data_IF_729858604410
#
_entry.id   IF_729858604410
#
_cell.length_a   1.000
_cell.length_b   1.000
_cell.length_c   1.000
_cell.angle_alpha   90.00
_cell.angle_beta   90.00
_cell.angle_gamma   90.00
#
_symmetry.space_group_name_H-M   'P 1'
#
loop_
_entity.id
_entity.type
_entity.pdbx_description
1 polymer ?
#
# COMPACT_ATOMS: atom_id res chain seq x y z
N UNK A 1 5.94 -35.02 16.58
CA UNK A 1 4.92 -34.10 17.14
C UNK A 1 5.03 -32.73 17.34
N UNK A 2 3.82 -31.70 16.89
CA UNK A 2 3.98 -30.45 16.95
C UNK A 2 3.64 -29.55 17.90
N UNK A 3 3.83 -28.64 18.49
CA UNK A 3 3.69 -27.98 19.77
C UNK A 3 3.31 -26.42 19.10
N UNK A 4 2.77 -25.73 19.50
CA UNK A 4 2.55 -23.92 19.16
C UNK A 4 2.35 -23.21 20.37
N UNK A 5 3.11 -22.50 20.34
CA UNK A 5 3.17 -21.56 21.58
C UNK A 5 2.72 -19.88 21.35
N UNK A 6 1.55 -19.60 21.73
CA UNK A 6 0.91 -18.34 21.59
C UNK A 6 2.01 -17.21 21.83
N UNK A 7 2.64 -17.31 23.01
CA UNK A 7 4.29 -15.98 23.44
C UNK A 7 4.90 -16.05 22.11
N UNK A 8 5.42 -16.81 21.08
CA UNK A 8 6.13 -16.32 20.16
C UNK A 8 4.83 -16.12 18.75
N UNK A 9 3.91 -16.98 18.73
CA UNK A 9 3.29 -17.38 17.77
C UNK A 9 3.80 -18.38 16.42
N UNK A 10 4.76 -19.48 16.94
CA UNK A 10 4.82 -19.89 16.48
C UNK A 10 4.91 -21.52 16.43
N UNK A 11 5.10 -22.72 15.54
CA UNK A 11 5.29 -24.32 15.79
C UNK A 11 6.48 -24.98 16.21
N UNK A 12 6.48 -25.45 17.04
CA UNK A 12 7.92 -26.25 17.21
C UNK A 12 7.75 -27.90 17.31
N UNK A 13 8.73 -28.55 16.77
CA UNK A 13 8.77 -29.92 16.64
C UNK A 13 9.62 -30.62 17.47
N UNK A 14 9.36 -31.64 18.36
CA UNK A 14 9.92 -32.38 19.27
C UNK A 14 10.79 -33.22 18.40
N UNK A 15 12.24 -32.99 19.03
CA UNK A 15 13.43 -33.67 18.32
C UNK A 15 13.98 -32.78 16.80
N UNK A 16 13.48 -31.72 16.63
CA UNK A 16 14.09 -30.77 15.69
C UNK A 16 14.34 -29.30 16.45
N UNK A 17 13.43 -29.14 17.10
CA UNK A 17 13.80 -28.05 18.11
C UNK A 17 14.54 -28.11 19.38
N UNK A 18 15.85 -28.30 20.01
CA UNK A 18 16.61 -28.18 20.98
C UNK A 18 15.91 -27.32 22.63
N UNK A 19 14.90 -26.38 21.99
CA UNK A 19 14.16 -26.08 23.34
C UNK A 19 12.86 -26.16 22.71
N UNK A 20 12.13 -25.54 23.82
CA UNK A 20 10.38 -25.26 23.54
C UNK A 20 10.15 -24.63 24.70
N UNK A 21 9.48 -23.60 24.33
CA UNK A 21 8.91 -22.37 25.35
C UNK A 21 7.89 -23.20 26.32
N UNK A 22 7.84 -22.45 27.58
CA UNK A 22 6.87 -23.51 28.31
C UNK A 22 5.40 -23.05 28.59
N UNK A 23 4.93 -22.28 27.18
CA UNK A 23 3.31 -22.35 27.05
C UNK A 23 3.29 -23.21 25.73
N UNK A 24 4.37 -24.08 25.42
CA UNK A 24 3.98 -24.56 24.35
C UNK A 24 3.27 -25.47 24.48
N UNK A 25 2.47 -25.85 23.20
CA UNK A 25 0.84 -26.66 23.53
C UNK A 25 0.93 -27.93 22.11
N UNK A 26 0.65 -28.92 22.48
CA UNK A 26 0.67 -29.83 21.72
C UNK A 26 -0.74 -29.46 20.45
N UNK A 27 -0.64 -30.16 19.24
CA UNK A 27 -1.63 -29.57 18.20
C UNK A 27 -1.28 -30.55 17.32
N UNK A 28 -2.03 -30.81 16.62
CA UNK A 28 -2.48 -31.56 15.78
C UNK A 28 -2.28 -31.43 14.15
N UNK A 29 -0.92 -32.34 13.07
CA UNK A 29 -1.56 -31.88 11.73
C UNK A 29 -2.51 -31.05 11.22
N UNK A 30 -3.46 -31.67 11.98
CA UNK A 30 -5.36 -31.08 11.00
C UNK A 30 -5.45 -29.26 11.49
N UNK A 31 -5.56 -29.21 12.92
CA UNK A 31 -5.39 -27.81 13.09
C UNK A 31 -4.15 -27.14 12.77
N UNK A 32 -2.75 -27.55 12.51
CA UNK A 32 -1.47 -26.88 12.11
C UNK A 32 -2.73 -26.23 10.74
N UNK A 33 -2.57 -27.34 9.71
CA UNK A 33 -3.00 -26.96 8.27
C UNK A 33 -4.50 -26.12 8.65
N UNK A 34 -5.70 -26.20 9.19
CA UNK A 34 -6.51 -25.50 8.97
C UNK A 34 -6.66 -23.75 9.70
N UNK A 35 -5.42 -23.73 10.53
CA UNK A 35 -5.10 -22.49 11.19
C UNK A 35 -3.72 -21.64 10.55
N UNK A 36 -2.53 -22.80 10.40
CA UNK A 36 -1.49 -21.85 10.10
C UNK A 36 -0.58 -22.06 9.12
N UNK A 37 -0.96 -23.12 8.21
CA UNK A 37 -0.48 -23.93 7.42
C UNK A 37 -1.34 -23.17 5.54
N UNK A 38 -2.56 -23.24 6.27
CA UNK A 38 -3.67 -23.09 4.56
C UNK A 38 -4.78 -22.39 5.37
N UNK A 39 -4.65 -21.44 6.22
CA UNK A 39 -5.91 -20.43 6.39
C UNK A 39 -6.99 -19.81 5.24
N UNK A 40 -8.20 -19.49 5.31
CA UNK A 40 -9.08 -18.96 4.64
C UNK A 40 -9.09 -17.55 4.94
N UNK A 41 -8.84 -16.91 3.51
CA UNK A 41 -8.67 -15.94 3.21
C UNK A 41 -9.78 -14.59 4.45
N UNK A 42 -8.67 -13.60 5.10
CA UNK A 42 -10.14 -12.86 5.88
C UNK A 42 -9.90 -13.17 7.12
N UNK A 43 -9.27 -14.27 7.80
CA UNK A 43 -9.06 -15.08 8.97
C UNK A 43 -8.10 -14.23 9.32
N UNK A 44 -8.13 -14.36 10.98
CA UNK A 44 -6.83 -13.55 11.62
C UNK A 44 -6.69 -14.75 12.76
N UNK A 45 -5.50 -15.01 12.81
CA UNK A 45 -5.19 -16.19 13.98
C UNK A 45 -5.22 -15.97 15.43
N UNK A 46 -6.02 -16.40 16.18
CA UNK A 46 -6.06 -16.02 18.28
C UNK A 46 -6.33 -16.95 19.09
N UNK A 47 -5.92 -16.92 20.28
CA UNK A 47 -5.73 -18.05 20.96
C UNK A 47 -6.26 -18.28 22.30
N UNK A 48 -6.96 -19.02 22.65
CA UNK A 48 -7.77 -19.89 23.39
C UNK A 48 -6.91 -19.59 25.05
N UNK A 49 -7.85 -19.61 26.19
CA UNK A 49 -7.47 -19.64 27.39
C UNK A 49 -5.94 -20.63 27.48
N UNK A 50 -6.01 -22.24 26.44
CA UNK A 50 -4.84 -22.74 26.89
C UNK A 50 -4.20 -23.04 25.70
N UNK A 51 -3.92 -21.78 25.16
CA UNK A 51 -3.01 -21.38 24.02
C UNK A 51 -2.90 -21.77 22.53
N UNK A 52 -4.32 -22.92 22.28
CA UNK A 52 -4.78 -23.46 21.32
C UNK A 52 -4.95 -21.89 19.81
N UNK A 53 -4.48 -22.09 18.74
CA UNK A 53 -4.56 -21.09 17.78
C UNK A 53 -5.71 -21.91 17.23
N UNK A 54 -6.93 -20.73 16.93
CA UNK A 54 -7.80 -20.95 16.35
C UNK A 54 -8.10 -19.33 15.04
N UNK A 55 -9.03 -19.34 14.15
CA UNK A 55 -9.28 -18.63 13.55
C UNK A 55 -10.35 -17.61 14.25
N UNK A 56 -10.41 -16.19 13.66
CA UNK A 56 -11.72 -15.13 14.33
C UNK A 56 -11.43 -14.45 12.32
N UNK A 57 -12.64 -14.16 12.61
CA UNK A 57 -12.59 -12.79 11.24
C UNK A 57 -11.62 -12.02 11.55
N UNK A 58 -10.70 -11.25 10.40
CA UNK A 58 -10.03 -10.53 10.58
C UNK A 58 -10.67 -8.95 10.54
N UNK A 59 -10.49 -7.94 11.54
CA UNK A 59 -11.37 -7.07 11.30
C UNK A 59 -10.84 -6.58 10.13
N UNK A 60 -12.00 -5.71 9.46
CA UNK A 60 -12.18 -5.47 8.58
C UNK A 60 -11.51 -4.17 8.23
N UNK A 61 -10.30 -3.84 7.91
CA UNK A 61 -9.44 -2.80 8.13
C UNK A 61 -9.96 -1.82 7.07
N UNK A 62 -11.43 -1.16 7.12
CA UNK A 62 -11.78 -0.35 6.28
C UNK A 62 -10.53 0.89 5.64
N UNK A 63 -10.34 0.65 4.42
CA UNK A 63 -9.35 1.26 3.37
C UNK A 63 -9.24 3.01 4.11
N UNK A 64 -7.86 3.18 4.73
CA UNK A 64 -8.03 4.54 4.73
C UNK A 64 -8.39 5.95 3.45
N UNK A 65 -9.34 6.48 3.54
CA UNK A 65 -9.26 7.10 2.69
C UNK A 65 -8.69 8.11 1.95
N UNK A 66 -7.40 8.66 3.56
CA UNK A 66 -6.79 9.88 3.15
C UNK A 66 -5.23 9.04 2.50
N UNK A 67 -4.86 7.63 2.84
CA UNK A 67 -3.88 7.17 2.29
C UNK A 67 -4.19 6.54 0.94
N UNK A 68 -5.52 6.34 0.48
CA UNK A 68 -5.84 5.98 -0.98
C UNK A 68 -6.08 7.69 -2.01
N UNK A 69 -5.89 8.80 -1.39
CA UNK A 69 -6.10 9.40 -2.02
C UNK A 69 -4.52 10.02 -2.24
N UNK A 70 -3.45 10.21 -1.33
CA UNK A 70 -2.16 10.16 -1.34
C UNK A 70 -1.39 8.89 -1.95
N UNK A 71 -2.01 8.25 -2.21
CA UNK A 71 -1.47 7.02 -3.20
C UNK A 71 -2.02 7.20 -4.48
N UNK A 72 -3.44 7.75 -5.29
CA UNK A 72 -3.97 8.14 -6.32
C UNK A 72 -2.72 9.78 -6.61
N UNK A 73 -2.22 10.77 -5.73
CA UNK A 73 -1.67 11.81 -5.66
C UNK A 73 -0.59 11.64 -6.49
N UNK A 74 0.33 10.57 -5.90
CA UNK A 74 1.61 10.13 -6.03
C UNK A 74 1.65 9.45 -7.47
N UNK A 75 0.72 9.02 -8.01
CA UNK A 75 0.85 8.35 -9.21
C UNK A 75 0.18 9.24 -10.21
N UNK A 76 -0.65 10.28 -10.13
CA UNK A 76 -0.87 11.60 -10.71
C UNK A 76 0.56 12.33 -11.01
N UNK A 77 1.11 12.72 -10.30
CA UNK A 77 2.79 13.16 -9.99
C UNK A 77 3.75 12.49 -10.61
N UNK A 78 3.46 11.19 -10.50
CA UNK A 78 4.87 10.46 -11.31
C UNK A 78 4.45 10.61 -12.84
N UNK A 79 3.06 10.39 -13.17
CA UNK A 79 2.67 10.06 -14.56
C UNK A 79 2.86 11.22 -15.55
N UNK A 80 2.55 12.78 -14.74
CA UNK A 80 3.13 14.15 -15.72
C UNK A 80 4.93 14.26 -15.47
N UNK A 81 5.57 13.73 -14.79
CA UNK A 81 6.27 14.22 -13.93
C UNK A 81 8.01 14.19 -15.27
N UNK A 82 7.60 12.90 -16.60
CA UNK A 82 8.72 13.46 -17.50
C UNK A 82 8.10 14.13 -18.53
N UNK A 83 7.05 14.57 -18.46
CA UNK A 83 6.86 15.75 -19.39
C UNK A 83 7.55 17.20 -18.90
N UNK A 84 7.58 17.60 -17.67
CA UNK A 84 8.15 18.80 -17.07
C UNK A 84 9.70 18.32 -17.49
N UNK A 85 10.56 17.21 -17.10
CA UNK A 85 11.94 16.81 -17.68
C UNK A 85 12.37 17.08 -19.02
N UNK A 86 11.64 16.52 -20.01
CA UNK A 86 11.70 16.71 -21.40
C UNK A 86 11.68 18.10 -21.63
N UNK A 87 10.70 18.95 -21.26
CA UNK A 87 10.75 20.43 -21.73
C UNK A 87 11.92 21.20 -21.25
N UNK A 88 12.37 20.65 -20.00
CA UNK A 88 13.55 21.59 -19.39
C UNK A 88 14.54 20.59 -20.59
N UNK A 89 14.73 19.42 -20.84
CA UNK A 89 15.72 18.94 -21.46
C UNK A 89 16.09 19.46 -22.69
N UNK A 90 14.90 20.09 -23.83
CA UNK A 90 14.23 20.74 -24.78
C UNK A 90 15.04 22.33 -24.83
N UNK A 91 14.75 22.92 -23.67
CA UNK A 91 15.26 24.20 -23.43
C UNK A 91 16.35 24.43 -23.20
N UNK A 92 17.38 23.37 -22.55
CA UNK A 92 18.48 23.42 -21.73
C UNK A 92 19.92 23.04 -23.44
N UNK A 93 18.72 22.43 -24.68
CA UNK A 93 19.71 21.76 -25.79
C UNK A 93 19.17 23.14 -26.74
N UNK A 94 18.67 23.91 -26.70
CA UNK A 94 17.75 24.87 -27.83
C UNK A 94 17.05 24.23 -28.90
N UNK A 95 16.70 22.95 -28.43
CA UNK A 95 15.80 21.65 -29.30
C UNK A 95 14.34 22.94 -29.32
N UNK A 96 13.04 22.69 -30.46
CA UNK A 96 11.87 23.02 -30.09
C UNK A 96 11.49 22.10 -29.28
N UNK A 97 10.57 22.65 -28.57
CA UNK A 97 9.91 22.18 -27.24
C UNK A 97 8.37 21.32 -27.81
N UNK A 98 7.74 20.38 -27.07
CA UNK A 98 6.81 19.62 -27.22
C UNK A 98 5.89 19.77 -27.06
N UNK A 99 5.35 21.12 -25.87
CA UNK A 99 4.75 21.92 -25.24
C UNK A 99 5.21 23.18 -25.33
N UNK A 100 4.21 24.01 -25.55
CA UNK A 100 4.54 25.33 -25.76
C UNK A 100 4.91 26.08 -24.27
N UNK A 101 5.03 27.37 -23.72
CA UNK A 101 5.11 28.23 -22.57
C UNK A 101 3.67 28.14 -21.80
N UNK A 102 2.69 28.21 -22.14
CA UNK A 102 1.73 27.97 -21.23
C UNK A 102 1.43 26.57 -20.99
N UNK A 103 1.08 25.96 -21.86
CA UNK A 103 1.01 24.58 -21.32
C UNK A 103 1.98 24.31 -20.21
N UNK A 104 3.32 24.51 -20.45
CA UNK A 104 4.42 24.32 -19.44
C UNK A 104 3.77 25.05 -18.27
N UNK A 105 3.51 26.10 -17.85
CA UNK A 105 2.88 27.01 -17.06
C UNK A 105 1.47 26.07 -16.11
N UNK A 106 0.83 25.43 -16.95
CA UNK A 106 -0.36 24.74 -16.72
C UNK A 106 0.09 23.64 -15.88
N UNK A 107 0.97 23.02 -16.46
CA UNK A 107 1.62 21.71 -15.98
C UNK A 107 2.17 21.75 -14.65
N UNK A 108 2.96 22.87 -14.36
CA UNK A 108 3.53 23.66 -13.10
C UNK A 108 2.50 23.77 -11.81
N UNK A 109 1.85 24.42 -12.50
CA UNK A 109 0.38 24.66 -11.74
C UNK A 109 -0.45 23.64 -11.13
N UNK A 110 -0.52 22.76 -12.25
CA UNK A 110 -1.71 21.22 -11.39
C UNK A 110 -0.43 20.37 -11.04
N UNK A 111 0.63 20.57 -11.04
CA UNK A 111 1.69 20.01 -10.64
C UNK A 111 1.92 20.16 -8.91
N UNK A 112 1.80 21.41 -8.49
CA UNK A 112 1.49 22.60 -7.28
C UNK A 112 0.30 21.88 -6.79
N UNK A 113 -1.09 22.33 -7.44
CA UNK A 113 -2.54 21.72 -6.99
C UNK A 113 -2.18 20.25 -6.52
N UNK A 114 -1.23 18.89 -7.53
CA UNK A 114 -1.50 17.91 -6.34
C UNK A 114 -0.46 18.00 -5.15
N UNK A 115 0.30 18.81 -5.17
CA UNK A 115 1.22 18.82 -3.80
C UNK A 115 0.59 19.50 -2.59
N UNK A 116 -0.51 20.37 -2.91
CA UNK A 116 -0.91 21.70 -1.92
C UNK A 116 -2.68 20.74 -1.55
N UNK A 117 -2.68 19.93 -2.24
CA UNK A 117 -4.15 19.26 -1.92
C UNK A 117 -4.14 18.19 -0.84
N UNK A 118 -3.56 17.68 -0.48
CA UNK A 118 -3.23 16.75 1.07
C UNK A 118 -3.37 17.75 2.13
N UNK A 119 -2.19 19.04 2.03
CA UNK A 119 -2.39 20.06 2.97
C UNK A 119 -4.01 20.71 3.26
N UNK A 120 -4.85 20.93 2.04
CA UNK A 120 -5.94 21.43 2.15
C UNK A 120 -7.30 20.91 3.03
N UNK A 121 -7.56 21.73 3.71
CA UNK A 121 -9.24 20.94 4.67
C UNK A 121 -10.38 20.21 3.31
N UNK A 122 -10.17 20.37 2.35
CA UNK A 122 -10.91 19.54 1.53
C UNK A 122 -10.43 18.42 1.00
N UNK A 123 -9.36 18.26 1.60
CA UNK A 123 -8.42 16.31 1.61
C UNK A 123 -9.62 15.21 3.06
N UNK A 124 -9.71 14.20 2.35
CA UNK A 124 -9.62 13.42 0.91
C UNK A 124 -10.81 13.14 0.13
N UNK A 125 -11.73 14.69 -0.30
CA UNK A 125 -12.67 14.69 -1.15
C UNK A 125 -12.24 14.25 -2.31
N UNK A 126 -12.94 13.55 -2.96
CA UNK A 126 -12.61 13.32 -4.66
C UNK A 126 -13.13 14.19 -5.05
N UNK A 127 -14.31 15.01 -4.91
CA UNK A 127 -14.73 16.07 -5.96
C UNK A 127 -13.65 17.51 -6.18
N UNK A 128 -12.61 17.24 -4.83
CA UNK A 128 -11.68 18.46 -4.08
C UNK A 128 -10.19 17.83 -5.22
N UNK A 129 -10.18 16.68 -5.91
CA UNK A 129 -8.84 16.54 -6.60
C UNK A 129 -9.01 17.45 -7.83
N UNK A 130 -7.52 17.82 -7.84
CA UNK A 130 -6.73 18.86 -9.19
C UNK A 130 -7.25 18.33 -10.12
N UNK A 131 -7.81 19.01 -11.29
CA UNK A 131 -7.98 18.45 -12.67
C UNK A 131 -6.79 18.57 -13.51
N UNK A 132 -6.73 17.45 -14.37
CA UNK A 132 -5.72 17.75 -15.17
C UNK A 132 -5.72 18.45 -16.46
N UNK A 133 -4.88 19.37 -16.71
CA UNK A 133 -5.35 20.14 -18.30
C UNK A 133 -5.65 19.42 -19.32
N UNK A 134 -6.53 19.40 -20.34
CA UNK A 134 -7.27 18.27 -21.19
C UNK A 134 -5.85 18.22 -22.11
N UNK A 135 -4.84 18.71 -22.21
CA UNK A 135 -4.07 18.18 -23.39
C UNK A 135 -2.73 17.66 -22.98
N UNK A 136 -2.55 17.44 -21.56
CA UNK A 136 -1.82 16.31 -21.39
C UNK A 136 -2.75 14.87 -21.55
N UNK A 137 -3.32 14.59 -21.82
CA UNK A 137 -4.05 13.04 -21.87
C UNK A 137 -3.39 13.17 -23.59
N UNK A 138 -3.27 14.04 -24.36
CA UNK A 138 -2.72 14.16 -25.72
C UNK A 138 -1.18 13.76 -25.86
N UNK A 139 -0.32 13.85 -24.66
CA UNK A 139 0.69 13.47 -24.70
C UNK A 139 1.46 11.96 -24.28
N UNK A 140 2.37 11.87 -25.57
CA UNK A 140 2.60 10.30 -25.13
C UNK A 140 3.82 10.50 -25.06
N UNK A 141 4.62 9.58 -24.03
CA UNK A 141 6.07 8.95 -23.66
C UNK A 141 6.86 8.10 -24.54
#
# INVERSE_FOLDING_TARGET
>A
MRYYSKSTGSTYIAGLHGSMPADAVEITDELYMAVIGNPPTGKARAHDERGLPYLVDAPEVAPDPAAQERQWRDAELASVMWLRERHRDQLEIEAPTSIDAEQFKELLVYMQALRDWPQSEQFPMIEHRPVAPPWIAEQYQ
#
